data_IF_311458575662
#
_entry.id   IF_311458575662
#
_cell.length_a   1.000
_cell.length_b   1.000
_cell.length_c   1.000
_cell.angle_alpha   90.00
_cell.angle_beta   90.00
_cell.angle_gamma   90.00
#
_symmetry.space_group_name_H-M   'P 1'
#
loop_
_entity.id
_entity.type
_entity.pdbx_description
1 polymer ?
#
# COMPACT_ATOMS: atom_id res chain seq x y z
N UNK A 1 4.59 -11.24 2.53
CA UNK A 1 4.53 -10.75 2.39
C UNK A 1 2.77 -10.86 2.13
N UNK A 2 2.14 -10.19 2.64
CA UNK A 2 0.56 -10.59 2.60
C UNK A 2 -0.07 -8.96 1.91
N UNK A 3 -1.35 -9.31 1.30
CA UNK A 3 -1.92 -8.56 -0.08
C UNK A 3 -3.30 -8.70 0.28
N UNK A 4 -3.74 -7.83 0.75
CA UNK A 4 -5.78 -7.51 0.70
C UNK A 4 -5.96 -7.30 -0.60
N UNK A 5 -7.96 -7.41 -0.90
CA UNK A 5 -8.22 -7.54 -2.12
C UNK A 5 -8.10 -6.04 -2.58
N UNK A 6 -7.94 -5.16 -1.47
CA UNK A 6 -7.94 -3.82 -1.64
C UNK A 6 -6.72 -3.43 -2.18
N UNK A 7 -5.81 -4.09 -2.77
CA UNK A 7 -4.30 -3.49 -3.73
C UNK A 7 -3.19 -3.00 -2.49
N UNK A 8 -3.58 -3.59 -1.43
CA UNK A 8 -2.58 -3.06 0.26
C UNK A 8 -1.56 -4.27 0.21
N UNK A 9 -0.26 -3.50 0.60
CA UNK A 9 0.25 -5.20 0.93
C UNK A 9 0.73 -4.65 2.61
N UNK A 10 1.13 -5.08 3.19
CA UNK A 10 1.93 -5.60 4.92
C UNK A 10 2.80 -6.39 4.85
N UNK A 11 3.89 -5.34 5.84
CA UNK A 11 5.27 -5.82 6.07
C UNK A 11 5.13 -5.99 7.23
N UNK A 12 5.56 -6.68 8.45
CA UNK A 12 6.05 -6.94 9.40
C UNK A 12 7.31 -6.12 10.21
N UNK A 13 7.55 -5.22 10.74
CA UNK A 13 8.73 -4.61 11.16
C UNK A 13 8.85 -4.40 12.51
N UNK A 14 9.61 -5.68 12.99
CA UNK A 14 9.72 -5.67 14.95
C UNK A 14 8.21 -5.65 14.89
N UNK A 15 7.90 -4.80 15.73
CA UNK A 15 6.83 -4.54 16.18
C UNK A 15 6.08 -4.05 15.62
N UNK A 16 6.06 -2.98 14.93
CA UNK A 16 5.44 -2.12 13.71
C UNK A 16 5.17 -2.82 12.64
N UNK A 17 3.92 -2.66 12.27
CA UNK A 17 3.28 -3.05 10.46
C UNK A 17 3.40 -1.81 9.54
N UNK A 18 3.92 -1.87 8.59
CA UNK A 18 4.26 -1.05 7.48
C UNK A 18 3.38 -1.24 6.27
N UNK A 19 2.10 -0.60 5.85
CA UNK A 19 1.23 -0.62 5.21
C UNK A 19 1.48 -0.34 4.40
N UNK A 20 1.15 -0.09 2.59
CA UNK A 20 0.92 0.38 1.49
C UNK A 20 0.73 0.10 0.40
N UNK A 21 0.03 0.82 -0.29
CA UNK A 21 -0.71 0.29 -1.85
C UNK A 21 0.38 -0.42 -3.12
N UNK A 22 0.34 -1.49 -3.70
CA UNK A 22 0.79 -1.66 -4.38
C UNK A 22 1.32 -1.03 -5.69
N UNK A 23 2.40 -1.69 -6.27
CA UNK A 23 2.64 -0.65 -7.97
C UNK A 23 1.06 -0.28 -8.87
N UNK A 24 0.46 -1.32 -8.95
CA UNK A 24 -0.84 -1.38 -9.64
C UNK A 24 -1.83 -0.24 -9.42
N UNK A 25 -2.06 -0.47 -8.12
CA UNK A 25 -2.72 0.64 -7.28
C UNK A 25 -2.54 1.60 -7.80
N UNK A 26 -1.58 2.37 -7.15
CA UNK A 26 -0.64 3.43 -7.15
C UNK A 26 -0.50 4.03 -9.30
N UNK A 27 -0.41 3.03 -9.92
CA UNK A 27 -0.15 3.56 -11.58
C UNK A 27 -1.50 3.47 -11.75
N UNK A 28 -2.77 3.12 -11.15
CA UNK A 28 -4.16 3.40 -11.58
C UNK A 28 -5.13 4.70 -11.00
N UNK A 29 -4.00 5.10 -10.35
CA UNK A 29 -4.65 6.24 -9.14
C UNK A 29 -3.65 7.76 -10.04
N UNK A 30 -2.73 7.66 -10.79
CA UNK A 30 -2.06 8.80 -11.36
C UNK A 30 -1.26 9.54 -10.69
N UNK A 31 -1.01 10.65 -10.46
CA UNK A 31 -0.77 11.82 -9.81
C UNK A 31 -1.33 11.77 -8.83
N UNK A 32 -0.64 11.05 -7.71
CA UNK A 32 -1.14 11.06 -6.14
C UNK A 32 -1.06 12.65 -5.67
N UNK A 33 -1.76 13.79 -5.60
CA UNK A 33 -1.78 14.87 -5.17
C UNK A 33 -2.42 15.81 -3.95
N UNK A 34 -3.01 14.37 -3.16
CA UNK A 34 -3.19 14.40 -2.25
C UNK A 34 -2.94 13.00 -1.06
N UNK A 35 -3.08 13.46 0.37
CA UNK A 35 -3.13 11.79 1.44
C UNK A 35 -3.49 12.91 2.18
N UNK A 36 -4.50 11.96 3.52
CA UNK A 36 -4.72 12.03 4.51
C UNK A 36 -4.14 11.21 5.61
#
# INVERSE_FOLDING_TARGET
MKYTEDHEWLRVDGDVVVVGITEHASTQLGDVVFVE
#
